data_IF_354812048983
#
_entry.id   IF_354812048983
#
_cell.length_a   1.000
_cell.length_b   1.000
_cell.length_c   1.000
_cell.angle_alpha   90.00
_cell.angle_beta   90.00
_cell.angle_gamma   90.00
#
_symmetry.space_group_name_H-M   'P 1'
#
loop_
_entity.id
_entity.type
_entity.pdbx_description
1 polymer ?
#
# COMPACT_ATOMS: atom_id res chain seq x y z
N UNK A 1 -35.09 -24.37 -10.31
CA UNK A 1 -33.83 -25.07 -9.83
C UNK A 1 -33.39 -23.87 -8.79
N UNK A 2 -33.29 -24.16 -7.57
CA UNK A 2 -32.92 -23.44 -6.50
C UNK A 2 -31.42 -23.31 -6.31
N UNK A 3 -30.51 -23.06 -7.16
CA UNK A 3 -29.42 -23.13 -7.13
C UNK A 3 -28.77 -22.24 -5.93
N UNK A 4 -28.43 -22.05 -4.41
CA UNK A 4 -27.93 -20.81 -3.52
C UNK A 4 -27.02 -20.53 -3.61
N UNK A 5 -27.19 -19.00 -4.57
CA UNK A 5 -26.18 -17.91 -4.91
C UNK A 5 -25.70 -17.84 -3.56
N UNK A 6 -24.11 -18.56 -3.38
CA UNK A 6 -23.20 -18.51 -1.92
C UNK A 6 -22.58 -17.44 -2.32
N UNK A 7 -22.49 -16.12 -1.67
CA UNK A 7 -21.29 -14.78 -2.35
C UNK A 7 -20.02 -15.33 -1.64
N UNK A 8 -19.32 -15.18 -2.12
CA UNK A 8 -17.68 -15.15 -1.01
C UNK A 8 -17.48 -14.14 -0.35
N UNK A 9 -17.32 -14.72 1.07
CA UNK A 9 -16.96 -14.12 2.35
C UNK A 9 -15.60 -12.84 1.49
N UNK A 10 -15.32 -11.70 2.53
CA UNK A 10 -14.17 -11.04 2.05
C UNK A 10 -12.57 -11.75 2.05
N UNK A 11 -12.66 -12.32 3.31
CA UNK A 11 -11.73 -13.49 3.45
C UNK A 11 -11.17 -14.57 2.34
N UNK A 12 -12.43 -15.30 1.74
CA UNK A 12 -12.32 -15.74 0.26
C UNK A 12 -11.86 -15.26 -0.50
N UNK A 13 -11.77 -13.46 -0.99
CA UNK A 13 -11.61 -12.91 -1.80
C UNK A 13 -10.21 -12.54 -1.90
N UNK A 14 -9.84 -12.53 -0.43
CA UNK A 14 -8.31 -11.84 0.23
C UNK A 14 -7.27 -13.09 -0.05
N UNK A 15 -7.85 -14.16 0.02
CA UNK A 15 -6.93 -15.45 -0.37
C UNK A 15 -6.80 -15.72 -1.52
N UNK A 16 -8.30 -15.71 -2.14
CA UNK A 16 -7.67 -16.17 -3.60
C UNK A 16 -6.95 -15.08 -4.50
N UNK A 17 -7.08 -13.40 -4.41
CA UNK A 17 -6.59 -12.25 -5.03
C UNK A 17 -4.75 -12.27 -4.44
N UNK A 18 -4.90 -12.66 -3.05
CA UNK A 18 -3.37 -13.19 -2.73
C UNK A 18 -2.18 -14.34 -3.44
N UNK A 19 -3.29 -15.23 -3.35
CA UNK A 19 -2.42 -16.17 -4.16
C UNK A 19 -2.38 -15.91 -6.01
N UNK A 20 -3.47 -15.10 -6.74
CA UNK A 20 -2.98 -14.80 -7.81
C UNK A 20 -1.91 -13.80 -7.86
N UNK A 21 -1.67 -12.79 -6.88
CA UNK A 21 -0.94 -12.07 -7.01
C UNK A 21 0.56 -12.72 -6.74
N UNK A 22 0.71 -13.84 -5.69
CA UNK A 22 1.60 -14.93 -5.59
C UNK A 22 2.24 -15.74 -7.19
N UNK A 23 1.33 -15.95 -7.61
CA UNK A 23 1.54 -16.77 -9.07
C UNK A 23 2.48 -15.45 -10.07
N UNK A 24 2.00 -14.35 -9.51
CA UNK A 24 2.67 -13.62 -10.86
C UNK A 24 4.54 -13.71 -10.69
N UNK A 25 5.05 -13.60 -11.98
CA UNK A 25 6.28 -13.44 -12.26
C UNK A 25 6.61 -11.87 -10.80
N UNK A 26 8.67 -11.89 -10.57
CA UNK A 26 8.33 -11.00 -9.58
C UNK A 26 8.54 -9.36 -10.54
N UNK A 27 8.73 -9.36 -12.04
CA UNK A 27 8.59 -8.11 -12.47
C UNK A 27 7.50 -7.85 -12.48
N UNK A 28 6.07 -8.73 -12.77
CA UNK A 28 4.73 -8.40 -12.75
C UNK A 28 3.96 -8.20 -11.25
N UNK A 29 4.95 -8.49 -10.22
CA UNK A 29 4.29 -7.98 -8.97
C UNK A 29 4.87 -6.42 -8.86
N UNK A 30 5.96 -6.43 -9.34
CA UNK A 30 6.29 -4.74 -9.22
C UNK A 30 5.74 -4.08 -9.65
N UNK A 31 5.59 -4.15 -10.92
CA UNK A 31 4.45 -3.58 -11.47
C UNK A 31 3.00 -3.18 -10.88
N UNK A 32 2.97 -4.40 -10.49
CA UNK A 32 1.14 -4.15 -9.83
C UNK A 32 1.25 -2.94 -8.59
N UNK A 33 2.54 -3.17 -8.01
CA UNK A 33 2.89 -2.46 -6.98
C UNK A 33 2.81 -1.19 -7.35
N UNK A 34 3.36 -1.11 -8.27
CA UNK A 34 4.17 0.57 -8.86
C UNK A 34 2.63 1.15 -9.30
N UNK A 35 1.39 0.48 -9.76
CA UNK A 35 0.61 0.48 -10.38
C UNK A 35 -0.61 1.15 -9.07
N UNK A 36 -0.90 0.57 -8.11
CA UNK A 36 -1.59 0.54 -6.87
C UNK A 36 -0.62 1.62 -6.62
N UNK A 37 0.50 2.09 -6.20
CA UNK A 37 1.05 3.22 -5.61
C UNK A 37 0.60 4.71 -6.40
N UNK A 38 0.32 4.39 -7.77
CA UNK A 38 0.26 5.40 -8.88
C UNK A 38 -0.94 5.89 -8.37
N UNK A 39 -2.06 4.75 -8.91
CA UNK A 39 -3.39 5.16 -8.28
C UNK A 39 -3.70 5.81 -6.95
N UNK A 40 -3.28 5.35 -5.77
CA UNK A 40 -2.76 5.94 -4.67
C UNK A 40 -2.68 7.24 -4.76
N UNK A 41 -1.23 7.93 -5.42
CA UNK A 41 -1.01 9.36 -5.36
C UNK A 41 -1.92 10.02 -6.35
N UNK A 42 -2.56 9.26 -7.35
CA UNK A 42 -3.36 10.24 -8.30
C UNK A 42 -5.02 10.26 -6.96
N UNK A 43 -4.89 9.65 -6.40
CA UNK A 43 -6.34 9.84 -5.48
C UNK A 43 -5.91 11.07 -4.37
N UNK A 44 -5.25 10.89 -3.71
CA UNK A 44 -4.39 12.06 -2.94
C UNK A 44 -4.30 13.40 -3.49
N UNK A 45 -3.65 13.14 -5.05
CA UNK A 45 -3.90 14.52 -5.85
C UNK A 45 -4.80 15.28 -5.81
N UNK A 46 -6.13 14.55 -6.18
CA UNK A 46 -7.38 14.52 -6.59
C UNK A 46 -8.05 14.97 -5.15
N UNK A 47 -7.89 14.75 -4.05
CA UNK A 47 -8.76 14.59 -2.91
C UNK A 47 -9.02 16.23 -2.60
N UNK A 48 -9.88 16.79 -1.87
CA UNK A 48 -10.07 17.66 -1.76
C UNK A 48 -9.44 18.49 -0.42
N UNK A 49 -8.66 17.45 0.15
CA UNK A 49 -7.46 17.64 1.39
C UNK A 49 -5.92 17.60 0.86
N UNK A 50 -6.02 17.65 -0.54
CA UNK A 50 -4.98 17.22 -1.36
C UNK A 50 -3.43 17.97 -0.26
N UNK A 51 -3.61 19.06 0.18
CA UNK A 51 -2.70 20.36 0.72
C UNK A 51 -2.42 19.77 1.79
N UNK A 52 -3.21 19.03 2.94
CA UNK A 52 -3.07 18.62 3.98
C UNK A 52 -2.46 17.39 4.21
N UNK A 53 -2.69 16.37 2.66
CA UNK A 53 -1.88 15.20 2.51
C UNK A 53 -0.22 15.43 1.97
N UNK A 54 -0.41 16.41 1.45
CA UNK A 54 0.86 17.06 1.12
C UNK A 54 1.93 17.12 2.48
N UNK A 55 1.29 18.24 3.21
CA UNK A 55 2.42 18.66 4.08
C UNK A 55 2.40 17.28 5.11
N UNK A 56 1.52 16.39 5.80
CA UNK A 56 1.31 14.93 6.43
C UNK A 56 1.92 14.53 5.93
N UNK A 57 2.30 13.70 4.70
CA UNK A 57 3.24 13.00 4.06
C UNK A 57 4.65 13.27 4.16
N UNK A 58 5.20 14.60 3.97
CA UNK A 58 6.09 15.68 4.35
C UNK A 58 6.72 15.20 5.71
N UNK A 59 5.55 15.73 6.83
CA UNK A 59 6.18 15.60 8.41
C UNK A 59 6.76 14.03 8.81
N UNK A 60 5.64 12.72 7.82
CA UNK A 60 5.82 11.62 8.04
C UNK A 60 7.73 11.07 7.68
N UNK A 61 7.90 11.84 6.44
CA UNK A 61 9.08 11.32 5.81
C UNK A 61 10.09 11.94 6.92
N UNK A 62 10.34 12.81 7.44
CA UNK A 62 11.06 13.93 7.92
C UNK A 62 11.09 13.01 9.31
N UNK A 63 9.96 12.08 9.89
CA UNK A 63 9.81 11.43 10.97
C UNK A 63 10.59 9.86 10.75
N UNK A 64 10.57 9.67 9.26
CA UNK A 64 11.21 8.27 9.09
C UNK A 64 12.82 8.65 9.35
N UNK A 65 13.19 9.46 9.09
CA UNK A 65 14.86 10.58 8.60
C UNK A 65 15.20 10.77 10.36
N UNK A 66 14.36 11.44 11.06
CA UNK A 66 14.76 10.96 12.63
C UNK A 66 14.82 9.91 13.22
N UNK A 67 14.00 8.79 12.87
CA UNK A 67 14.05 7.38 13.74
C UNK A 67 15.08 6.61 13.07
N UNK A 68 15.74 7.03 11.66
CA UNK A 68 16.98 6.33 11.49
C UNK A 68 17.72 6.88 12.01
N UNK A 69 18.27 8.07 12.02
CA UNK A 69 19.33 8.95 12.94
C UNK A 69 19.53 8.51 13.98
N UNK A 70 18.22 8.67 15.00
CA UNK A 70 18.37 8.15 16.37
C UNK A 70 19.16 6.48 16.41
N UNK A 71 18.30 5.64 15.44
CA UNK A 71 18.64 4.49 15.55
C UNK A 71 20.53 4.08 15.41
N UNK A 72 20.21 4.82 14.34
CA UNK A 72 22.01 4.88 13.88
C UNK A 72 22.93 5.46 15.50
N UNK A 73 22.30 6.76 16.06
CA UNK A 73 23.05 7.39 17.05
C UNK A 73 23.39 5.72 18.45
N UNK A 74 22.27 5.66 18.12
CA UNK A 74 22.26 4.34 19.88
C UNK A 74 23.04 3.02 19.45
N UNK A 75 23.07 2.74 18.05
CA UNK A 75 24.15 1.57 17.95
C UNK A 75 25.26 1.53 17.03
N UNK A 76 25.48 2.57 16.49
CA UNK A 76 27.18 2.57 16.53
C UNK A 76 28.19 3.44 16.51
N UNK A 77 27.50 3.86 18.48
CA UNK A 77 28.56 4.69 19.01
C UNK A 77 29.12 3.39 20.07
#
# INVERSE_FOLDING_TARGET
MNLPIKFPSDAEVIIEEAARFRALSPENRLRSIRGMLAAGALIMRQSPKAAFLREYTLEQENRAHQAVKEFLARHAG
#
